data_IF_121524357861
#
_entry.id   IF_121524357861
#
_cell.length_a   1.000
_cell.length_b   1.000
_cell.length_c   1.000
_cell.angle_alpha   90.00
_cell.angle_beta   90.00
_cell.angle_gamma   90.00
#
_symmetry.space_group_name_H-M   'P 1'
#
loop_
_entity.id
_entity.type
_entity.pdbx_description
1 polymer ?
#
# COMPACT_ATOMS: atom_id res chain seq x y z
N UNK A 1 -1.06 7.50 -34.02
CA UNK A 1 -0.06 7.77 -32.95
C UNK A 1 0.48 8.76 -32.03
N UNK A 2 0.08 10.29 -32.66
CA UNK A 2 0.37 11.31 -31.89
C UNK A 2 -0.36 11.38 -30.48
N UNK A 3 -1.66 10.69 -30.33
CA UNK A 3 -2.74 10.25 -28.86
C UNK A 3 -1.29 9.13 -28.00
N UNK A 4 -0.97 8.35 -29.36
CA UNK A 4 -0.29 7.71 -28.16
C UNK A 4 0.87 8.17 -27.14
N UNK A 5 1.49 8.68 -28.21
CA UNK A 5 3.10 9.50 -27.64
C UNK A 5 2.43 10.59 -27.32
N UNK A 6 1.27 11.63 -27.06
CA UNK A 6 0.92 12.35 -25.53
C UNK A 6 0.46 11.64 -24.70
N UNK A 7 -0.18 10.56 -24.28
CA UNK A 7 -0.20 10.14 -23.28
C UNK A 7 0.94 9.22 -22.39
N UNK A 8 2.12 8.75 -23.12
CA UNK A 8 3.28 7.86 -22.97
C UNK A 8 4.06 9.84 -22.79
N UNK A 9 4.46 10.72 -22.98
CA UNK A 9 4.34 12.24 -22.16
C UNK A 9 3.54 12.20 -21.09
N UNK A 10 2.71 12.51 -21.28
CA UNK A 10 1.84 12.82 -19.83
C UNK A 10 2.24 11.65 -18.53
N UNK A 11 2.45 10.17 -18.95
CA UNK A 11 3.01 9.61 -18.13
C UNK A 11 4.24 9.99 -17.68
N UNK A 12 5.35 10.18 -18.20
CA UNK A 12 7.03 10.66 -17.92
C UNK A 12 6.52 11.76 -16.90
N UNK A 13 5.62 12.45 -17.30
CA UNK A 13 5.52 13.93 -16.74
C UNK A 13 5.00 13.76 -15.49
N UNK A 14 4.03 12.51 -15.40
CA UNK A 14 3.80 12.41 -14.09
C UNK A 14 4.64 11.20 -13.34
N UNK A 15 5.33 10.88 -14.05
CA UNK A 15 6.52 9.83 -12.90
C UNK A 15 7.46 10.34 -12.72
N UNK A 16 8.15 11.44 -13.13
CA UNK A 16 8.93 12.57 -13.18
C UNK A 16 8.36 13.39 -11.55
N UNK A 17 6.90 13.62 -11.51
CA UNK A 17 6.25 14.72 -10.61
C UNK A 17 6.44 13.65 -9.22
N UNK A 18 5.81 12.21 -9.44
CA UNK A 18 6.44 11.13 -8.40
C UNK A 18 7.58 11.02 -7.53
N UNK A 19 8.92 10.96 -8.37
CA UNK A 19 9.81 11.19 -8.05
C UNK A 19 10.04 12.16 -7.29
N UNK A 20 10.33 13.67 -7.80
CA UNK A 20 10.18 15.02 -6.59
C UNK A 20 9.46 15.02 -5.78
N UNK A 21 8.19 14.41 -5.53
CA UNK A 21 7.01 14.46 -4.24
C UNK A 21 7.82 13.47 -3.48
N UNK A 22 8.29 11.95 -3.51
CA UNK A 22 9.17 11.28 -2.98
C UNK A 22 10.11 12.22 -2.07
N UNK A 23 11.35 12.95 -2.91
CA UNK A 23 12.19 13.14 -2.29
C UNK A 23 11.90 14.58 -1.15
N UNK A 24 10.46 14.96 -1.12
CA UNK A 24 9.74 15.53 -0.08
C UNK A 24 9.28 14.78 0.53
N UNK A 25 9.16 14.07 0.74
CA UNK A 25 8.35 12.91 1.51
C UNK A 25 6.55 13.33 1.65
N UNK A 26 6.41 13.79 0.72
CA UNK A 26 4.77 14.19 1.24
C UNK A 26 3.76 12.89 0.59
N UNK A 27 3.44 11.78 1.47
CA UNK A 27 3.34 10.48 1.22
C UNK A 27 2.13 10.79 0.49
N UNK A 28 0.83 11.76 0.67
CA UNK A 28 -0.59 11.38 0.64
C UNK A 28 -0.30 11.92 -1.44
N UNK A 29 0.58 12.63 -1.81
CA UNK A 29 0.75 13.46 -2.98
C UNK A 29 1.44 12.07 -4.14
N UNK A 30 1.79 11.10 -3.82
CA UNK A 30 1.86 9.70 -4.47
C UNK A 30 1.24 9.12 -4.78
N UNK A 31 -0.17 8.75 -3.67
CA UNK A 31 -1.20 8.10 -3.93
C UNK A 31 -2.38 8.69 -4.93
N UNK A 32 -2.10 10.16 -4.87
CA UNK A 32 -3.18 10.99 -5.51
C UNK A 32 -2.16 11.14 -7.18
N UNK A 33 -1.37 11.27 -7.66
CA UNK A 33 -0.07 10.54 -8.55
C UNK A 33 -0.49 9.11 -9.18
N UNK A 34 -0.29 8.06 -8.50
CA UNK A 34 -0.31 6.90 -8.58
C UNK A 34 -2.06 6.52 -9.44
N UNK A 35 -2.60 7.62 -8.24
CA UNK A 35 -4.11 6.94 -9.40
C UNK A 35 -4.48 7.98 -10.70
N UNK A 36 -3.59 8.82 -10.90
CA UNK A 36 -3.76 9.76 -12.13
C UNK A 36 -3.16 8.65 -13.17
N UNK A 37 -2.43 8.05 -12.83
CA UNK A 37 -1.35 7.26 -13.90
C UNK A 37 -2.02 6.13 -14.64
N UNK A 38 -2.66 5.42 -13.54
CA UNK A 38 -4.14 4.25 -13.71
C UNK A 38 -5.30 5.36 -14.48
N UNK A 39 -5.54 6.48 -14.03
CA UNK A 39 -6.76 7.15 -14.82
C UNK A 39 -6.10 7.07 -16.41
N UNK A 40 -4.73 7.67 -16.66
CA UNK A 40 -4.22 7.64 -17.94
C UNK A 40 -4.18 6.22 -18.85
N UNK A 41 -3.68 5.38 -18.01
CA UNK A 41 -3.54 3.97 -18.81
C UNK A 41 -4.94 3.22 -19.30
N UNK A 42 -5.97 3.77 -18.25
CA UNK A 42 -7.16 3.22 -18.43
C UNK A 42 -7.93 3.81 -19.20
N UNK A 43 -7.63 5.04 -19.43
CA UNK A 43 -8.64 5.83 -20.85
C UNK A 43 -7.98 5.79 -21.76
N UNK A 44 -6.18 6.20 -21.95
CA UNK A 44 -5.68 6.53 -22.97
C UNK A 44 -5.03 5.19 -24.01
N UNK A 45 -4.58 4.16 -22.97
CA UNK A 45 -4.03 2.61 -24.01
C UNK A 45 -5.17 1.97 -24.08
N UNK A 46 -6.25 1.78 -22.77
CA UNK A 46 -7.48 0.30 -22.43
C UNK A 46 -8.40 1.07 -23.30
N UNK A 47 -8.72 2.41 -23.90
CA UNK A 47 -10.42 2.55 -24.10
C UNK A 47 -11.56 2.05 -23.39
N UNK A 48 -11.63 2.23 -22.34
CA UNK A 48 -12.51 1.15 -21.26
C UNK A 48 -13.77 1.63 -21.85
N UNK A 49 -13.86 2.90 -22.41
CA UNK A 49 -15.11 3.60 -22.90
C UNK A 49 -15.80 2.88 -24.22
N UNK A 50 -14.75 2.39 -25.14
CA UNK A 50 -15.15 1.61 -25.99
C UNK A 50 -15.28 0.59 -26.17
N UNK A 51 -15.04 -0.71 -24.60
CA UNK A 51 -15.12 -1.52 -24.77
C UNK A 51 -16.36 -2.07 -24.10
N UNK A 52 -16.63 -3.36 -24.42
CA UNK A 52 -17.82 -3.97 -24.39
C UNK A 52 -18.60 -3.10 -22.46
N UNK A 53 -19.18 -3.48 -21.96
CA UNK A 53 -19.74 -2.65 -20.67
C UNK A 53 -19.78 -3.96 -19.71
N UNK A 54 -19.62 -5.04 -20.14
CA UNK A 54 -18.95 -6.40 -19.20
C UNK A 54 -17.41 -6.49 -18.55
N UNK A 55 -16.81 -5.56 -20.07
CA UNK A 55 -15.20 -5.52 -19.29
C UNK A 55 -14.97 -4.13 -18.15
N UNK A 56 -15.92 -3.16 -18.33
CA UNK A 56 -15.93 -2.31 -17.03
C UNK A 56 -16.54 -2.74 -15.82
N UNK A 57 -17.54 -3.65 -15.30
CA UNK A 57 -18.27 -4.01 -14.37
C UNK A 57 -16.71 -5.15 -14.03
N UNK A 58 -16.38 -6.10 -14.52
CA UNK A 58 -15.28 -6.53 -13.92
C UNK A 58 -13.59 -6.39 -13.99
N UNK A 59 -13.50 -5.13 -14.52
CA UNK A 59 -12.42 -4.04 -13.94
C UNK A 59 -13.14 -3.46 -12.63
N UNK A 60 -14.14 -2.78 -12.46
CA UNK A 60 -14.68 -2.16 -10.77
C UNK A 60 -14.66 -3.31 -10.15
N UNK A 61 -15.11 -4.68 -10.28
CA UNK A 61 -15.71 -5.68 -9.60
C UNK A 61 -13.90 -6.30 -8.81
N UNK A 62 -13.03 -6.49 -9.83
CA UNK A 62 -11.82 -6.64 -9.58
C UNK A 62 -10.48 -5.51 -8.33
N UNK A 63 -11.00 -4.31 -8.85
CA UNK A 63 -10.71 -3.22 -8.57
C UNK A 63 -11.09 -3.35 -6.62
N UNK A 64 -12.56 -3.40 -6.36
CA UNK A 64 -13.27 -3.80 -5.32
C UNK A 64 -12.89 -4.70 -4.81
N UNK A 65 -12.39 -5.74 -5.27
CA UNK A 65 -11.96 -7.23 -4.46
C UNK A 65 -10.24 -7.07 -3.97
N UNK A 66 -9.78 -6.16 -4.79
CA UNK A 66 -7.93 -5.71 -4.42
C UNK A 66 -8.48 -4.85 -3.44
N UNK A 67 -8.90 -3.74 -3.43
CA UNK A 67 -9.00 -2.91 -2.10
C UNK A 67 -9.45 -3.11 -0.55
N UNK A 68 -10.66 -4.50 -0.88
CA UNK A 68 -10.87 -5.30 0.41
C UNK A 68 -9.53 -6.04 1.01
N UNK A 69 -9.30 -6.69 -0.05
CA UNK A 69 -7.68 -7.35 0.35
C UNK A 69 -6.62 -6.81 0.45
N UNK A 70 -6.38 -5.68 0.12
CA UNK A 70 -5.48 -4.72 0.59
C UNK A 70 -6.01 -3.81 2.02
N UNK A 71 -7.14 -3.40 2.61
CA UNK A 71 -7.77 -3.29 3.64
C UNK A 71 -7.58 -3.71 4.79
N UNK A 72 -7.97 -5.35 4.50
CA UNK A 72 -7.73 -6.53 5.33
C UNK A 72 -6.50 -6.86 5.72
N UNK A 73 -5.27 -6.80 4.81
CA UNK A 73 -3.83 -7.11 4.73
C UNK A 73 -3.51 -6.03 5.78
N UNK A 74 -3.67 -4.65 5.26
CA UNK A 74 -3.19 -3.71 5.94
C UNK A 74 -3.80 -3.36 7.58
N UNK A 75 -5.49 -4.26 8.24
CA UNK A 75 -5.59 -4.47 8.84
C UNK A 75 -5.06 -5.40 10.16
N UNK A 76 -4.34 -6.17 9.20
CA UNK A 76 -3.88 -7.59 10.42
C UNK A 76 -2.50 -7.22 10.46
N UNK A 77 -2.01 -6.41 10.60
CA UNK A 77 -0.71 -5.60 11.38
C UNK A 77 -1.49 -4.93 12.70
N UNK A 78 -2.40 -5.13 13.06
CA UNK A 78 -3.19 -4.23 14.35
C UNK A 78 -3.72 -5.32 15.17
N UNK A 79 -4.41 -6.30 14.63
CA UNK A 79 -4.73 -7.70 14.79
C UNK A 79 -3.35 -8.75 15.61
N UNK A 80 -2.21 -8.40 15.07
CA UNK A 80 -0.84 -9.16 16.27
C UNK A 80 -0.43 -8.05 17.29
N UNK A 81 -1.03 -8.57 18.18
CA UNK A 81 0.10 -8.49 19.36
C UNK A 81 1.47 -8.79 19.39
N UNK A 82 1.86 -8.38 19.19
CA UNK A 82 3.66 -8.58 19.36
C UNK A 82 3.69 -8.22 20.83
N UNK A 83 3.47 -9.46 21.28
CA UNK A 83 3.63 -9.60 22.86
C UNK A 83 5.07 -9.78 22.42
N UNK A 84 5.71 -8.87 23.44
CA UNK A 84 7.02 -8.92 23.50
C UNK A 84 7.41 -10.07 24.61
N UNK A 85 7.53 -11.24 24.18
CA UNK A 85 8.01 -12.06 25.01
C UNK A 85 9.40 -12.43 25.81
N UNK A 86 10.48 -11.25 25.14
CA UNK A 86 11.61 -10.87 25.73
C UNK A 86 11.28 -10.13 27.72
N UNK A 87 10.26 -9.12 27.91
CA UNK A 87 10.35 -8.62 28.48
C UNK A 87 9.46 -9.19 29.91
N UNK A 88 8.88 -10.02 29.54
CA UNK A 88 8.51 -11.32 30.63
C UNK A 88 9.33 -12.55 31.06
N UNK A 89 9.94 -12.35 30.12
CA UNK A 89 11.36 -13.79 30.69
C UNK A 89 12.43 -13.31 31.30
N UNK A 90 12.65 -12.18 31.23
CA UNK A 90 13.59 -11.12 31.96
C UNK A 90 13.45 -10.73 33.28
N UNK A 91 12.05 -10.87 33.42
CA UNK A 91 11.64 -10.30 34.96
C UNK A 91 11.12 -11.70 35.55
N UNK A 92 10.60 -12.54 34.95
CA UNK A 92 10.91 -13.50 35.91
C UNK A 92 12.28 -14.80 36.18
N UNK A 93 13.17 -14.63 35.26
CA UNK A 93 14.65 -15.13 35.55
C UNK A 93 14.99 -14.34 37.17
N UNK A 94 15.02 -12.97 36.73
CA UNK A 94 15.53 -11.92 37.89
C UNK A 94 15.24 -12.37 38.57
N UNK A 95 13.53 -12.10 38.87
CA UNK A 95 12.97 -12.55 40.38
C UNK A 95 13.39 -13.62 40.76
N UNK A 96 13.21 -14.93 39.96
CA UNK A 96 13.79 -16.12 40.11
C UNK A 96 15.29 -16.36 41.27
N UNK A 97 16.26 -15.47 40.40
CA UNK A 97 17.20 -15.18 41.06
C UNK A 97 17.29 -14.74 42.27
N UNK A 98 16.79 -13.76 42.48
CA UNK A 98 16.68 -12.92 43.83
C UNK A 98 15.75 -13.86 44.99
N UNK A 99 15.20 -14.47 44.49
CA UNK A 99 14.33 -15.07 45.50
C UNK A 99 15.00 -16.14 46.20
N UNK A 100 16.00 -17.12 45.21
CA UNK A 100 16.83 -17.53 45.63
C UNK A 100 18.07 -17.59 46.68
N UNK A 101 18.79 -16.35 46.28
CA UNK A 101 19.38 -15.22 47.01
C UNK A 101 18.86 -14.96 48.56
N UNK A 102 17.75 -14.41 48.69
CA UNK A 102 16.95 -14.39 50.09
C UNK A 102 16.44 -15.52 50.68
N UNK A 103 16.38 -16.93 50.14
CA UNK A 103 16.73 -18.43 51.15
C UNK A 103 17.61 -18.13 52.60
N UNK A 104 17.35 -17.93 53.39
CA UNK A 104 18.30 -18.97 54.27
C UNK A 104 18.98 -19.89 54.61
#
# INVERSE_FOLDING_TARGET
>A
MVRVMACWGTLMALFMGELAIATTGFGPGICAVAVLMGLVIVFGFMRITLAPPLAAIFALGSLFWLAILLSLGSLDSFTRTNFSVGDTLSSRTQNAVTARDRAP
#
